data_IF_348108362394
#
_entry.id   IF_348108362394
#
_cell.length_a   1.000
_cell.length_b   1.000
_cell.length_c   1.000
_cell.angle_alpha   90.00
_cell.angle_beta   90.00
_cell.angle_gamma   90.00
#
_symmetry.space_group_name_H-M   'P 1'
#
loop_
_entity.id
_entity.type
_entity.pdbx_description
1 polymer ?
#
# COMPACT_ATOMS: atom_id res chain seq x y z
N UNK A 1 7.44 -4.91 4.87
CA UNK A 1 6.93 -3.32 5.14
C UNK A 1 6.40 -3.29 5.98
N UNK A 2 6.48 -2.01 6.51
CA UNK A 2 5.31 -1.66 7.66
C UNK A 2 4.77 -0.58 7.59
N UNK A 3 3.67 -0.37 8.25
CA UNK A 3 2.73 0.55 7.73
C UNK A 3 1.26 0.65 9.29
N UNK A 4 1.01 1.81 9.08
CA UNK A 4 -0.48 2.06 10.02
C UNK A 4 -1.39 1.05 9.40
N UNK A 5 -3.04 1.01 10.61
CA UNK A 5 -3.94 0.87 9.77
C UNK A 5 -4.43 1.57 9.04
N UNK A 6 -4.69 2.60 8.76
CA UNK A 6 -4.84 3.66 7.81
C UNK A 6 -4.44 3.15 6.42
N UNK A 7 -3.47 2.13 5.91
CA UNK A 7 -2.95 1.28 4.69
C UNK A 7 -3.84 -0.02 4.37
N UNK A 8 -4.14 -0.81 5.14
CA UNK A 8 -4.47 -1.88 5.56
C UNK A 8 -5.52 -1.86 5.19
N UNK A 9 -6.50 -0.53 6.12
CA UNK A 9 -7.77 -0.91 6.05
C UNK A 9 -8.37 -0.31 5.09
N UNK A 10 -7.83 0.35 4.32
CA UNK A 10 -8.21 0.97 2.66
C UNK A 10 -7.80 -0.02 1.20
N UNK A 11 -6.42 -0.72 1.79
CA UNK A 11 -5.64 -0.74 0.13
C UNK A 11 -5.39 -2.35 0.53
N UNK A 12 -6.43 -2.75 -0.35
CA UNK A 12 -6.24 -4.99 -0.50
C UNK A 12 -4.43 -5.09 -0.67
N UNK A 13 -3.98 -6.58 -0.02
CA UNK A 13 -3.15 -6.67 -0.14
C UNK A 13 -2.51 -7.02 -1.95
N UNK A 14 -3.49 -7.04 -2.17
CA UNK A 14 -3.08 -7.76 -3.94
C UNK A 14 -2.44 -6.50 -4.52
N UNK A 15 -2.80 -5.39 -4.49
CA UNK A 15 -2.73 -3.83 -4.56
C UNK A 15 -1.51 -3.48 -4.00
N UNK A 16 -1.33 -3.64 -3.16
CA UNK A 16 0.09 -3.48 -2.28
C UNK A 16 1.41 -4.24 -3.09
N UNK A 17 1.17 -5.53 -3.64
CA UNK A 17 1.85 -6.59 -4.19
C UNK A 17 2.12 -6.28 -5.28
N UNK A 18 0.94 -5.59 -6.36
CA UNK A 18 1.38 -5.33 -7.70
C UNK A 18 2.26 -3.83 -7.81
N UNK A 19 1.74 -3.28 -6.52
CA UNK A 19 2.92 -1.45 -7.11
C UNK A 19 4.16 -1.76 -6.08
N UNK A 20 4.52 -2.70 -5.52
CA UNK A 20 5.82 -3.28 -5.08
C UNK A 20 6.14 -3.48 -6.11
N UNK A 21 5.95 -4.60 -6.88
CA UNK A 21 6.46 -5.67 -7.47
C UNK A 21 6.66 -4.60 -8.78
N UNK A 22 5.57 -3.86 -9.52
CA UNK A 22 5.47 -2.79 -10.29
C UNK A 22 6.99 -1.53 -10.38
N UNK A 23 7.05 -1.27 -9.04
CA UNK A 23 8.16 -0.02 -8.87
C UNK A 23 9.61 -0.35 -7.98
N UNK A 24 9.88 -1.69 -7.48
CA UNK A 24 10.63 -2.15 -6.74
C UNK A 24 11.29 -3.54 -7.82
N UNK A 25 10.37 -4.23 -8.00
CA UNK A 25 10.80 -5.34 -8.47
C UNK A 25 10.87 -5.71 -10.35
N UNK A 26 11.49 -5.01 -10.85
CA UNK A 26 11.79 -4.83 -11.94
C UNK A 26 12.53 -6.11 -12.70
N UNK A 27 12.09 -6.84 -13.32
CA UNK A 27 12.90 -8.75 -13.67
C UNK A 27 13.42 -8.33 -14.64
N UNK A 28 13.44 -7.26 -15.59
CA UNK A 28 14.26 -7.07 -16.88
C UNK A 28 15.27 -6.12 -16.59
N UNK A 29 15.74 -5.75 -15.34
CA UNK A 29 17.00 -4.70 -14.84
C UNK A 29 18.22 -5.39 -14.42
N UNK A 30 19.15 -4.91 -14.29
CA UNK A 30 20.42 -5.22 -13.52
C UNK A 30 20.13 -4.44 -12.58
N UNK A 31 20.87 -5.52 -11.16
CA UNK A 31 20.43 -5.15 -9.87
C UNK A 31 20.78 -3.80 -9.70
N UNK A 32 19.89 -2.61 -9.09
CA UNK A 32 20.18 -1.44 -9.39
C UNK A 32 21.22 -1.17 -8.20
N UNK A 33 21.71 0.14 -8.17
CA UNK A 33 22.11 0.56 -7.74
C UNK A 33 21.46 1.03 -6.01
N UNK A 34 22.76 0.79 -4.97
CA UNK A 34 21.88 1.34 -3.33
C UNK A 34 21.16 2.56 -3.70
N UNK A 35 21.85 3.55 -3.94
CA UNK A 35 20.50 4.89 -4.39
C UNK A 35 19.55 4.77 -4.99
N UNK A 36 19.32 4.29 -6.48
CA UNK A 36 18.45 3.77 -7.39
C UNK A 36 17.50 2.85 -6.25
N UNK A 37 17.67 2.16 -5.68
CA UNK A 37 16.92 0.81 -4.97
C UNK A 37 16.06 2.17 -3.83
N UNK A 38 17.01 2.28 -3.15
CA UNK A 38 16.71 3.94 -2.17
C UNK A 38 15.48 4.84 -3.01
N UNK A 39 15.96 5.31 -3.81
CA UNK A 39 14.79 6.14 -4.53
C UNK A 39 13.65 5.58 -5.12
N UNK A 40 13.52 4.13 -5.68
CA UNK A 40 12.76 3.12 -5.96
C UNK A 40 11.79 3.25 -4.70
N UNK A 41 12.28 2.48 -3.47
CA UNK A 41 11.28 1.99 -2.13
C UNK A 41 10.54 3.58 -1.84
N UNK A 42 11.16 4.90 -1.96
CA UNK A 42 11.12 5.93 -1.31
C UNK A 42 9.40 6.43 -2.61
N UNK A 43 9.98 6.35 -3.83
CA UNK A 43 8.48 6.29 -4.92
C UNK A 43 7.27 5.25 -4.56
N UNK A 44 8.05 3.88 -4.45
CA UNK A 44 6.88 3.16 -3.94
C UNK A 44 5.98 3.59 -2.70
N UNK A 45 6.73 4.05 -1.68
CA UNK A 45 5.95 4.79 -0.64
C UNK A 45 5.33 5.70 -0.58
N UNK A 46 5.58 6.31 -1.08
CA UNK A 46 4.80 7.37 -1.96
C UNK A 46 3.57 7.20 -2.48
N UNK A 47 3.66 6.44 -3.18
CA UNK A 47 2.62 5.41 -4.82
C UNK A 47 1.59 5.22 -3.44
N UNK A 48 1.64 3.91 -2.56
CA UNK A 48 0.67 3.82 -1.67
C UNK A 48 0.42 4.68 -1.01
N UNK A 49 1.24 5.51 0.25
CA UNK A 49 0.54 6.48 0.89
C UNK A 49 -0.68 7.02 -0.07
N UNK A 50 -0.57 7.66 -1.37
CA UNK A 50 -1.23 8.05 -2.14
C UNK A 50 -2.69 7.53 -2.58
N UNK A 51 -2.44 6.17 -2.61
CA UNK A 51 -3.26 4.94 -2.72
C UNK A 51 -4.60 4.85 -1.69
N UNK A 52 -3.52 4.97 -0.47
CA UNK A 52 -4.88 4.47 0.32
C UNK A 52 -5.23 5.71 0.50
N UNK A 53 -5.03 7.15 1.01
CA UNK A 53 -5.48 8.80 0.25
C UNK A 53 -6.75 8.24 -0.01
N UNK A 54 -6.22 8.14 -1.38
CA UNK A 54 -7.54 8.27 -2.67
C UNK A 54 -8.89 6.97 -1.87
N UNK A 55 -8.64 5.77 -1.91
CA UNK A 55 -9.77 4.70 -0.97
C UNK A 55 -10.13 5.26 0.00
N UNK A 56 -9.23 6.09 0.80
CA UNK A 56 -9.75 6.14 1.89
C UNK A 56 -11.18 6.90 1.72
N UNK A 57 -10.88 7.84 0.98
CA UNK A 57 -12.06 8.88 0.85
C UNK A 57 -12.89 9.05 0.10
N UNK A 58 -13.00 7.82 -0.44
CA UNK A 58 -13.82 6.90 -1.82
C UNK A 58 -14.79 6.33 -0.81
N UNK A 59 -16.28 7.44 -0.57
CA UNK A 59 -17.45 6.37 -0.11
C UNK A 59 -17.95 5.15 -0.50
N UNK A 60 -18.16 4.84 -1.98
CA UNK A 60 -18.33 3.57 -2.73
C UNK A 60 -17.40 2.47 -2.78
N UNK A 61 -16.01 2.72 -2.17
CA UNK A 61 -15.30 1.84 -2.29
C UNK A 61 -15.03 0.65 -1.56
N UNK A 62 -15.49 -0.71 -1.43
CA UNK A 62 -15.62 -1.42 -0.61
C UNK A 62 -14.13 -2.02 -0.23
N UNK A 63 -13.53 -1.27 1.11
CA UNK A 63 -12.76 -1.30 1.48
C UNK A 63 -12.32 -2.56 2.37
N UNK A 64 -11.34 -3.05 2.81
CA UNK A 64 -11.26 -4.15 3.47
C UNK A 64 -11.65 -3.62 4.92
N UNK A 65 -11.27 -2.36 5.63
CA UNK A 65 -12.16 -1.70 6.67
C UNK A 65 -13.53 -2.28 6.57
N UNK A 66 -14.34 -1.71 5.73
CA UNK A 66 -15.65 -1.95 5.33
C UNK A 66 -15.99 -3.20 5.03
N UNK A 67 -15.30 -3.98 4.39
CA UNK A 67 -15.30 -5.45 4.57
C UNK A 67 -15.52 -6.32 5.41
N UNK A 68 -14.37 -6.03 6.40
CA UNK A 68 -14.21 -6.41 7.88
C UNK A 68 -15.78 -6.16 8.71
N UNK A 69 -15.77 -4.74 8.76
CA UNK A 69 -17.21 -4.27 9.29
C UNK A 69 -18.46 -4.92 9.02
N UNK A 70 -18.38 -5.12 8.19
CA UNK A 70 -19.55 -6.08 7.24
C UNK A 70 -19.66 -7.66 7.76
N UNK A 71 -18.69 -8.02 7.46
CA UNK A 71 -18.49 -9.46 8.03
C UNK A 71 -18.89 -9.47 9.88
N UNK A 72 -18.87 -8.51 10.31
CA UNK A 72 -19.18 -8.42 11.66
C UNK A 72 -20.46 -7.94 11.72
N UNK A 73 -21.44 -7.80 11.38
CA UNK A 73 -22.79 -7.68 11.29
C UNK A 73 -23.20 -5.85 11.31
N UNK A 74 -21.73 -4.85 10.70
CA UNK A 74 -22.39 -3.86 10.72
C UNK A 74 -22.82 -3.46 9.26
N UNK A 75 -23.67 -2.30 8.98
CA UNK A 75 -23.77 -2.09 7.59
C UNK A 75 -22.83 -1.02 7.08
N UNK A 76 -21.62 -1.22 6.33
CA UNK A 76 -20.61 0.17 6.51
C UNK A 76 -20.00 -0.32 4.96
N UNK A 77 -19.70 1.19 4.28
CA UNK A 77 -19.58 1.24 3.15
C UNK A 77 -18.00 2.28 2.73
N UNK A 78 -17.15 2.52 2.14
CA UNK A 78 -16.30 3.46 1.80
C UNK A 78 -15.17 2.96 2.60
N UNK A 79 -13.80 4.01 2.31
CA UNK A 79 -13.02 3.75 2.16
C UNK A 79 -13.19 4.04 4.37
N UNK A 80 -12.19 4.52 5.17
CA UNK A 80 -12.12 4.40 6.62
C UNK A 80 -10.54 5.49 6.51
N UNK A 81 -11.24 7.50 6.80
CA UNK A 81 -10.20 8.67 6.66
C UNK A 81 -9.78 7.97 8.27
N UNK A 82 -8.18 8.04 8.25
CA UNK A 82 -6.93 7.62 8.86
C UNK A 82 -5.61 8.29 8.51
N UNK A 83 -4.87 7.94 9.54
CA UNK A 83 -3.56 8.19 9.39
C UNK A 83 -2.73 7.60 9.03
N UNK A 84 -2.00 8.13 7.85
CA UNK A 84 -1.80 7.01 6.85
C UNK A 84 0.06 7.35 7.21
N UNK A 85 0.62 5.99 7.32
CA UNK A 85 2.15 6.02 7.54
C UNK A 85 2.39 4.59 7.02
N UNK A 86 3.51 5.26 5.98
CA UNK A 86 4.31 3.15 5.37
C UNK A 86 5.53 3.69 5.40
N UNK A 87 6.34 2.35 6.07
CA UNK A 87 7.99 2.54 5.64
C UNK A 87 8.00 0.84 4.70
N UNK A 88 8.96 1.43 3.55
CA UNK A 88 9.12 0.10 2.62
C UNK A 88 10.60 0.09 3.08
N UNK A 89 11.49 -1.46 3.31
CA UNK A 89 12.67 -1.79 3.34
C UNK A 89 12.81 -2.91 2.51
N UNK A 90 13.76 -2.61 1.69
CA UNK A 90 14.15 -4.40 0.87
C UNK A 90 15.32 -5.13 1.62
N UNK A 91 15.70 -6.14 1.64
CA UNK A 91 16.93 -6.93 2.14
C UNK A 91 17.62 -7.22 1.17
N UNK A 92 18.78 -6.82 0.92
CA UNK A 92 19.91 -7.34 -0.46
C UNK A 92 20.65 -8.53 0.36
N UNK A 93 21.13 -9.54 -0.14
CA UNK A 93 21.95 -10.97 -0.01
C UNK A 93 23.21 -10.49 -0.66
N UNK A 94 23.81 -10.11 -0.28
CA UNK A 94 25.34 -10.08 -1.26
C UNK A 94 25.93 -11.57 -1.40
#
# INVERSE_FOLDING_TARGET
MLATDGIFDNVPDSLLVDEISAKVSSPDLVAPSHDELTARLQQCANSIALIARKLSQDPDFLSPFAQNARANGFRMSGGKEDDITVLLAAVRIS
#
